data_IF_399517235294
#
_entry.id   IF_399517235294
#
_cell.length_a   1.000
_cell.length_b   1.000
_cell.length_c   1.000
_cell.angle_alpha   90.00
_cell.angle_beta   90.00
_cell.angle_gamma   90.00
#
_symmetry.space_group_name_H-M   'P 1'
#
loop_
_entity.id
_entity.type
_entity.pdbx_description
1 polymer ?
#
# COMPACT_ATOMS: atom_id res chain seq x y z
N UNK A 1 13.66 23.40 -10.20
CA UNK A 1 14.96 22.52 -9.75
C UNK A 1 15.35 23.59 -8.29
N UNK A 2 15.08 22.78 -7.08
CA UNK A 2 16.33 23.73 -5.56
C UNK A 2 17.97 23.70 -6.53
N UNK A 3 18.44 24.33 -5.88
CA UNK A 3 19.84 24.74 -6.00
C UNK A 3 20.66 23.70 -5.48
N UNK A 4 19.98 22.95 -4.54
CA UNK A 4 21.41 22.10 -3.92
C UNK A 4 20.60 20.55 -4.04
N UNK A 5 19.59 20.09 -4.42
CA UNK A 5 19.13 18.93 -5.18
C UNK A 5 20.16 17.93 -6.16
N UNK A 6 20.26 16.66 -5.77
CA UNK A 6 21.69 16.22 -6.31
C UNK A 6 21.01 14.85 -6.87
N UNK A 7 19.86 14.59 -6.94
CA UNK A 7 18.70 13.46 -7.29
C UNK A 7 17.64 13.89 -8.06
N UNK A 8 17.09 13.42 -8.61
CA UNK A 8 15.87 13.47 -9.86
C UNK A 8 14.91 12.17 -9.74
N UNK A 9 13.84 12.09 -9.15
CA UNK A 9 12.79 10.71 -9.38
C UNK A 9 11.66 11.64 -10.34
N UNK A 10 11.09 10.11 -11.14
CA UNK A 10 10.16 10.72 -12.15
C UNK A 10 9.00 9.88 -11.55
N UNK A 11 7.86 10.51 -10.72
CA UNK A 11 7.23 9.61 -10.35
C UNK A 11 5.78 9.92 -10.58
N UNK A 12 4.77 8.20 -10.97
CA UNK A 12 3.66 7.95 -11.30
C UNK A 12 3.18 7.66 -13.10
N UNK A 13 2.40 7.24 -13.39
CA UNK A 13 1.58 7.63 -14.87
C UNK A 13 1.83 8.96 -15.21
N UNK A 14 1.73 10.29 -14.10
CA UNK A 14 1.63 11.67 -14.30
C UNK A 14 3.45 12.44 -14.78
N UNK A 15 3.88 11.33 -14.43
CA UNK A 15 5.70 11.79 -14.67
C UNK A 15 5.89 12.64 -14.03
N UNK A 16 5.54 13.21 -12.71
CA UNK A 16 6.03 14.43 -11.43
C UNK A 16 7.60 13.97 -11.52
N UNK A 17 7.82 15.06 -11.54
CA UNK A 17 9.39 15.06 -11.33
C UNK A 17 9.45 15.69 -9.62
N UNK A 18 10.15 14.97 -8.80
CA UNK A 18 10.73 15.14 -7.69
C UNK A 18 11.95 15.27 -7.22
N UNK A 19 12.52 16.21 -6.88
CA UNK A 19 13.79 16.40 -6.69
C UNK A 19 14.01 16.27 -4.84
N UNK A 20 15.39 15.57 -4.64
CA UNK A 20 15.53 15.69 -3.47
C UNK A 20 17.52 15.16 -3.22
N UNK A 21 17.52 15.14 -1.90
CA UNK A 21 18.78 15.29 -1.68
C UNK A 21 19.67 13.58 -1.06
N UNK A 22 20.40 12.79 -1.92
CA UNK A 22 21.02 11.86 -1.96
C UNK A 22 21.40 11.54 -0.59
N UNK A 23 22.01 12.08 0.33
CA UNK A 23 22.52 11.85 1.30
C UNK A 23 21.20 12.32 2.47
N UNK A 24 20.52 12.88 2.17
CA UNK A 24 19.04 12.58 3.23
C UNK A 24 18.67 11.27 3.17
N UNK A 25 18.34 11.01 2.09
CA UNK A 25 17.53 9.82 1.66
C UNK A 25 18.21 8.29 1.88
N UNK A 26 19.15 8.20 1.76
CA UNK A 26 20.22 7.38 1.82
C UNK A 26 20.82 7.07 3.55
N UNK A 27 21.44 8.14 4.13
CA UNK A 27 21.06 8.03 5.77
C UNK A 27 20.06 7.48 6.30
N UNK A 28 18.39 7.93 6.01
CA UNK A 28 17.33 7.53 6.62
C UNK A 28 16.62 6.09 6.13
N UNK A 29 17.11 5.59 5.10
CA UNK A 29 16.47 4.73 4.53
C UNK A 29 17.31 3.81 3.60
N UNK A 30 17.09 2.49 4.08
CA UNK A 30 18.27 1.47 3.36
C UNK A 30 18.27 1.29 2.11
N UNK A 31 16.87 1.06 1.16
CA UNK A 31 16.07 0.89 0.05
C UNK A 31 16.66 2.11 -0.75
N UNK A 32 16.34 3.58 -0.13
CA UNK A 32 16.78 4.52 -0.76
C UNK A 32 18.66 4.26 -1.02
N UNK A 33 19.37 4.13 -0.21
CA UNK A 33 20.38 4.04 -0.10
C UNK A 33 20.95 2.72 -1.20
N UNK A 34 20.58 1.54 -0.71
CA UNK A 34 20.68 0.45 -1.95
C UNK A 34 20.20 1.32 -3.68
N UNK A 35 19.20 1.62 -4.29
CA UNK A 35 18.58 2.51 -5.14
C UNK A 35 19.82 3.32 -5.33
N UNK A 36 20.29 4.02 -4.64
CA UNK A 36 21.19 5.25 -5.05
C UNK A 36 22.38 4.97 -5.27
N UNK A 37 23.12 3.95 -4.41
CA UNK A 37 24.45 3.35 -4.91
C UNK A 37 24.44 2.83 -6.25
N UNK A 38 23.12 2.21 -6.62
CA UNK A 38 23.29 1.95 -8.46
C UNK A 38 23.23 2.91 -9.22
N UNK A 39 23.69 2.38 -10.44
CA UNK A 39 23.90 3.46 -11.87
C UNK A 39 22.00 3.87 -12.07
N UNK A 40 21.31 5.08 -12.55
CA UNK A 40 20.42 5.03 -13.36
C UNK A 40 20.19 4.50 -14.47
N UNK A 41 19.00 3.79 -14.61
CA UNK A 41 18.76 2.83 -15.59
C UNK A 41 18.63 3.69 -17.36
N UNK A 42 19.83 3.37 -17.86
CA UNK A 42 20.39 4.19 -19.12
C UNK A 42 21.58 4.40 -19.26
N UNK A 43 22.19 4.28 -18.44
CA UNK A 43 23.87 4.47 -18.10
C UNK A 43 24.70 3.74 -18.39
N UNK A 44 24.74 2.77 -19.85
CA UNK A 44 25.99 2.02 -20.44
C UNK A 44 27.09 2.99 -20.64
N UNK A 45 27.77 3.88 -20.68
CA UNK A 45 28.86 4.66 -21.33
C UNK A 45 29.71 4.12 -20.64
N UNK A 46 30.35 3.66 -20.16
CA UNK A 46 31.32 2.95 -19.91
C UNK A 46 32.64 3.78 -20.06
N UNK A 47 33.53 4.47 -18.78
CA UNK A 47 35.00 5.38 -18.93
C UNK A 47 34.92 6.12 -17.97
N UNK A 48 33.64 7.27 -17.15
CA UNK A 48 33.88 8.42 -16.45
C UNK A 48 33.80 8.02 -15.47
N UNK A 49 34.59 8.11 -14.04
CA UNK A 49 34.43 8.37 -12.63
C UNK A 49 33.45 9.46 -11.94
N UNK A 50 31.89 9.66 -12.79
CA UNK A 50 30.99 10.18 -12.86
C UNK A 50 29.60 9.25 -12.10
N UNK A 51 29.32 9.63 -10.89
CA UNK A 51 27.87 8.91 -10.77
C UNK A 51 26.86 9.24 -12.03
N UNK A 52 26.22 8.21 -12.48
CA UNK A 52 25.44 8.86 -13.58
C UNK A 52 24.52 9.41 -12.84
N UNK A 53 24.02 10.38 -14.11
CA UNK A 53 23.16 11.31 -13.83
C UNK A 53 21.77 11.96 -14.42
N UNK A 54 20.92 10.32 -14.47
CA UNK A 54 19.98 9.96 -15.04
C UNK A 54 18.48 10.20 -13.57
N UNK A 55 17.45 10.56 -14.12
CA UNK A 55 16.50 10.70 -13.06
C UNK A 55 15.86 9.01 -12.51
N UNK A 56 15.51 8.60 -11.68
CA UNK A 56 15.13 7.19 -11.11
C UNK A 56 13.67 7.31 -11.64
N UNK A 57 13.13 6.12 -12.28
CA UNK A 57 11.90 6.30 -12.62
C UNK A 57 10.57 5.12 -12.11
N UNK A 58 9.71 5.69 -11.18
CA UNK A 58 8.85 5.42 -10.42
C UNK A 58 7.40 5.31 -10.92
N UNK A 59 7.62 4.12 -11.49
CA UNK A 59 5.79 4.13 -12.74
C UNK A 59 4.83 3.92 -11.32
N UNK A 60 4.94 2.97 -10.74
CA UNK A 60 3.54 2.00 -10.37
C UNK A 60 3.68 3.00 -8.88
N UNK A 61 4.23 4.28 -8.29
CA UNK A 61 3.91 5.08 -7.26
C UNK A 61 3.02 6.25 -7.63
N UNK A 62 2.45 6.52 -5.98
CA UNK A 62 1.32 7.42 -6.84
C UNK A 62 2.54 9.21 -6.09
N UNK A 63 2.47 9.71 -6.39
CA UNK A 63 2.75 10.93 -6.71
C UNK A 63 2.67 11.72 -5.26
N UNK A 64 1.60 11.43 -4.53
CA UNK A 64 1.17 11.99 -3.58
C UNK A 64 1.52 11.07 -2.13
N UNK A 65 1.99 9.52 -2.41
CA UNK A 65 2.04 8.59 -1.47
C UNK A 65 3.89 9.29 -1.43
N UNK A 66 4.54 9.22 -2.40
CA UNK A 66 6.09 9.48 -2.89
C UNK A 66 6.47 10.46 -1.48
N UNK A 67 5.84 11.35 -1.97
CA UNK A 67 6.11 12.90 -1.43
C UNK A 67 6.03 12.78 0.00
N UNK A 68 4.81 11.92 0.59
CA UNK A 68 4.73 11.69 2.23
C UNK A 68 5.47 10.91 2.68
N UNK A 69 6.15 9.93 1.49
CA UNK A 69 7.25 9.62 2.28
C UNK A 69 8.49 10.09 2.23
N UNK A 70 8.79 11.25 1.37
CA UNK A 70 9.77 12.40 1.33
C UNK A 70 9.98 13.10 2.68
N UNK A 71 8.52 13.93 2.55
CA UNK A 71 8.02 14.75 3.99
C UNK A 71 8.81 13.60 5.64
N UNK A 72 8.44 12.46 5.38
CA UNK A 72 8.89 11.81 6.54
C UNK A 72 10.19 11.62 6.31
N UNK A 73 11.23 11.29 5.70
CA UNK A 73 12.33 11.41 5.47
C UNK A 73 13.33 12.46 5.71
N UNK A 74 12.54 13.87 5.59
CA UNK A 74 13.19 14.92 5.53
C UNK A 74 12.98 15.73 7.36
N UNK A 75 11.33 14.98 7.63
CA UNK A 75 10.77 15.90 9.27
C UNK A 75 10.76 14.92 10.19
N UNK A 76 10.97 14.02 9.93
CA UNK A 76 10.42 12.82 10.90
C UNK A 76 8.86 12.87 11.16
N UNK A 77 7.66 13.35 10.25
CA UNK A 77 6.78 14.16 10.68
C UNK A 77 6.24 13.67 9.00
N UNK A 78 4.71 13.28 8.93
CA UNK A 78 4.00 12.78 7.89
C UNK A 78 2.46 13.92 7.89
N UNK A 79 2.50 14.18 6.56
CA UNK A 79 1.11 15.04 6.26
C UNK A 79 -0.54 13.68 5.98
N UNK A 80 -1.24 13.12 6.58
CA UNK A 80 -1.96 12.27 6.42
C UNK A 80 -3.40 12.24 6.01
N UNK A 81 -3.76 11.85 4.39
CA UNK A 81 -4.61 11.93 4.53
C UNK A 81 -6.16 10.17 4.43
N UNK A 82 -7.25 10.45 4.32
CA UNK A 82 -8.04 9.09 4.36
C UNK A 82 -7.89 8.33 2.87
N UNK A 83 -7.26 9.23 2.26
CA UNK A 83 -7.22 8.75 0.71
C UNK A 83 -5.87 8.00 0.46
N UNK A 84 -4.74 8.58 1.09
CA UNK A 84 -3.11 7.91 0.69
C UNK A 84 -2.87 6.98 1.83
N UNK A 85 -3.79 7.22 3.59
CA UNK A 85 -2.94 6.47 4.24
C UNK A 85 -2.66 4.59 4.17
N UNK A 86 -3.06 4.18 3.67
CA UNK A 86 -3.36 3.04 3.67
C UNK A 86 -1.99 2.71 2.54
N UNK A 87 -1.93 3.80 1.11
CA UNK A 87 -0.71 3.38 0.22
C UNK A 87 0.61 3.69 0.78
N UNK A 88 0.57 4.56 2.10
CA UNK A 88 1.95 5.70 2.32
C UNK A 88 1.96 4.22 3.64
N UNK A 89 1.25 3.79 4.54
CA UNK A 89 0.95 2.22 5.44
C UNK A 89 2.24 0.99 4.12
N UNK A 90 1.54 1.18 3.22
CA UNK A 90 2.15 -0.33 2.61
C UNK A 90 3.14 0.31 1.93
N UNK A 91 3.85 1.69 1.48
CA UNK A 91 5.06 2.23 1.43
C UNK A 91 6.53 1.95 2.31
N UNK A 92 5.72 2.29 3.53
CA UNK A 92 6.21 2.58 4.81
C UNK A 92 6.98 1.16 4.74
N UNK A 93 6.20 0.41 4.94
CA UNK A 93 6.95 -1.05 5.34
C UNK A 93 8.44 -1.92 4.11
N UNK A 94 7.43 -1.52 2.79
CA UNK A 94 8.38 -1.50 1.51
C UNK A 94 9.65 -1.04 1.46
N UNK A 95 9.92 0.40 2.09
CA UNK A 95 10.95 1.13 2.52
C UNK A 95 11.61 0.73 3.96
N UNK A 96 11.11 -0.20 4.32
CA UNK A 96 11.29 -0.33 5.76
C UNK A 96 11.13 0.90 6.77
N UNK A 97 10.65 1.49 6.89
CA UNK A 97 10.08 2.88 7.87
C UNK A 97 9.55 2.76 8.83
N UNK A 98 9.63 1.81 9.79
CA UNK A 98 9.21 1.58 10.57
C UNK A 98 8.10 2.75 11.74
N UNK A 99 8.92 3.41 12.00
CA UNK A 99 8.28 4.90 12.86
C UNK A 99 6.86 5.54 11.34
N UNK A 100 7.53 5.82 10.25
CA UNK A 100 6.14 6.04 9.44
C UNK A 100 5.06 4.96 9.72
N UNK A 101 5.13 3.63 9.50
CA UNK A 101 4.48 2.79 9.62
C UNK A 101 3.64 2.64 10.91
N UNK A 102 4.16 3.37 12.21
CA UNK A 102 3.11 3.71 13.22
C UNK A 102 2.26 4.91 13.07
N UNK A 103 2.67 5.96 12.77
CA UNK A 103 1.97 6.84 12.13
C UNK A 103 0.90 7.04 11.44
N UNK A 104 1.25 5.94 9.95
CA UNK A 104 0.17 5.32 9.37
C UNK A 104 -1.26 4.36 10.25
N UNK A 105 -0.65 3.71 11.14
CA UNK A 105 -1.60 2.74 11.84
C UNK A 105 -2.40 3.62 12.60
N UNK A 106 -1.40 4.46 13.34
CA UNK A 106 -2.30 5.62 14.31
C UNK A 106 -3.44 6.40 13.71
N UNK A 107 -2.94 6.81 12.62
CA UNK A 107 -4.13 7.60 11.89
C UNK A 107 -5.36 7.25 11.13
N UNK A 108 -5.24 5.71 10.67
CA UNK A 108 -5.81 4.57 9.81
C UNK A 108 -6.92 4.62 11.05
N UNK A 109 -6.34 3.73 12.66
CA UNK A 109 -7.81 3.78 13.72
C UNK A 109 -7.97 5.00 13.99
N UNK A 110 -7.34 6.23 14.30
CA UNK A 110 -8.36 7.50 14.63
C UNK A 110 -9.26 8.07 13.34
N UNK A 111 -9.00 7.71 12.18
CA UNK A 111 -10.02 7.86 11.03
C UNK A 111 -10.60 6.38 10.39
N UNK A 112 -10.87 5.62 10.76
CA UNK A 112 -12.06 4.19 10.04
C UNK A 112 -12.84 4.94 9.87
N UNK A 113 -13.39 4.20 8.60
CA UNK A 113 -14.56 4.23 8.26
C UNK A 113 -15.32 2.85 7.76
N UNK A 114 -16.51 2.62 7.72
CA UNK A 114 -17.23 1.67 7.49
C UNK A 114 -16.86 1.17 5.57
N UNK A 115 -16.93 2.29 4.70
CA UNK A 115 -15.95 1.68 3.23
C UNK A 115 -14.71 1.64 3.22
N UNK A 116 -13.82 1.66 4.31
CA UNK A 116 -12.51 1.97 4.38
C UNK A 116 -11.72 0.26 5.40
N UNK A 117 -12.70 0.22 6.13
CA UNK A 117 -11.98 -1.13 7.28
C UNK A 117 -12.25 -2.11 6.05
N UNK A 118 -12.70 -2.70 5.86
CA UNK A 118 -12.36 -3.80 4.68
C UNK A 118 -10.91 -4.22 4.50
N UNK A 119 -10.43 -2.80 3.35
CA UNK A 119 -9.67 -2.79 2.83
C UNK A 119 -7.90 -2.19 3.41
N UNK A 120 -8.41 -1.58 5.20
CA UNK A 120 -7.30 -1.72 6.23
C UNK A 120 -6.80 -3.13 6.72
N UNK A 121 -8.43 -3.91 6.91
CA UNK A 121 -7.87 -5.05 7.13
C UNK A 121 -7.02 -5.75 6.02
N UNK A 122 -7.10 -5.90 4.67
CA UNK A 122 -6.32 -6.72 3.85
C UNK A 122 -4.96 -6.02 3.95
N UNK A 123 -5.06 -5.23 3.82
CA UNK A 123 -3.73 -4.33 4.17
C UNK A 123 -2.45 -4.53 5.55
N UNK A 124 -3.48 -4.70 6.65
CA UNK A 124 -2.94 -5.18 8.30
C UNK A 124 -2.84 -6.40 8.36
N UNK A 125 -3.38 -7.31 7.57
CA UNK A 125 -3.21 -8.62 7.44
C UNK A 125 -1.88 -8.64 6.69
N UNK A 126 -1.88 -8.18 5.41
CA UNK A 126 -0.70 -8.68 4.46
C UNK A 126 0.74 -8.06 5.09
N UNK A 127 0.36 -6.89 5.84
CA UNK A 127 1.94 -6.96 5.84
C UNK A 127 1.99 -7.33 7.79
N UNK A 128 1.37 -7.74 8.19
CA UNK A 128 1.75 -8.55 9.53
C UNK A 128 0.96 -7.54 10.43
N UNK A 129 0.52 -6.59 10.50
CA UNK A 129 -0.02 -5.50 11.61
C UNK A 129 -1.25 -5.56 12.31
N UNK A 130 -0.58 -6.30 13.48
CA UNK A 130 -1.42 -7.10 14.41
C UNK A 130 -2.62 -6.60 15.22
N UNK A 131 -2.00 -5.22 15.57
CA UNK A 131 -2.76 -4.12 16.46
C UNK A 131 -3.95 -3.48 15.69
N UNK A 132 -3.39 -3.25 14.12
CA UNK A 132 -4.42 -2.69 12.90
C UNK A 132 -5.34 -3.74 13.22
N UNK A 133 -4.77 -5.04 12.96
CA UNK A 133 -6.05 -6.35 12.13
C UNK A 133 -7.00 -6.55 13.48
N UNK A 134 -6.77 -6.47 14.83
CA UNK A 134 -7.72 -6.62 15.95
C UNK A 134 -8.54 -5.17 15.81
N UNK A 135 -8.21 -4.14 15.81
CA UNK A 135 -8.96 -2.72 15.66
C UNK A 135 -10.01 -2.74 14.58
N UNK A 136 -9.55 -3.22 13.60
CA UNK A 136 -10.43 -3.67 12.60
C UNK A 136 -11.60 -4.31 12.60
N UNK A 137 -10.93 -5.61 13.16
CA UNK A 137 -12.06 -6.67 13.37
C UNK A 137 -13.34 -6.31 14.35
N UNK A 138 -12.49 -5.60 15.50
CA UNK A 138 -13.71 -5.20 17.03
C UNK A 138 -14.26 -4.10 15.81
N UNK A 139 -13.76 -3.13 14.93
CA UNK A 139 -14.69 -2.02 14.31
C UNK A 139 -16.27 -2.78 13.63
N UNK A 140 -15.68 -3.87 12.65
CA UNK A 140 -16.18 -4.87 11.91
C UNK A 140 -17.28 -5.45 12.83
N UNK A 141 -16.85 -5.92 14.31
CA UNK A 141 -17.99 -6.51 14.75
C UNK A 141 -18.97 -5.53 15.36
N UNK A 142 -18.47 -3.85 15.64
CA UNK A 142 -19.51 -3.05 15.93
C UNK A 142 -20.46 -2.70 14.96
N UNK A 143 -20.11 -2.58 13.47
CA UNK A 143 -20.94 -2.28 12.62
C UNK A 143 -21.05 -3.57 11.45
N UNK A 144 -20.88 -4.65 11.48
CA UNK A 144 -21.38 -5.70 10.45
C UNK A 144 -22.10 -5.64 9.56
N UNK A 145 -23.46 -5.19 10.02
CA UNK A 145 -24.82 -5.14 9.02
C UNK A 145 -24.07 -3.94 8.14
N UNK A 146 -23.43 -3.03 8.44
CA UNK A 146 -23.17 -1.76 7.55
C UNK A 146 -21.93 -2.30 6.68
N UNK A 147 -20.62 -2.71 7.24
CA UNK A 147 -19.85 -3.52 6.32
C UNK A 147 -20.38 -4.67 5.57
N UNK A 148 -21.12 -5.58 5.68
CA UNK A 148 -21.76 -6.43 4.80
C UNK A 148 -22.00 -6.03 3.69
N UNK A 149 -22.11 -5.05 3.37
CA UNK A 149 -22.85 -3.98 2.13
C UNK A 149 -22.30 -3.36 1.57
N UNK A 150 -20.87 -3.13 2.17
CA UNK A 150 -19.93 -2.31 1.19
C UNK A 150 -19.27 -3.26 -0.08
N UNK A 151 -18.32 -2.40 -0.94
CA UNK A 151 -16.99 -3.06 -2.02
C UNK A 151 -16.63 -3.46 -1.15
N UNK A 152 -16.05 -2.68 -0.48
CA UNK A 152 -14.75 -3.62 0.24
C UNK A 152 -14.49 -4.98 0.44
N UNK A 153 -16.13 -5.50 1.45
CA UNK A 153 -16.23 -6.83 1.54
C UNK A 153 -16.36 -7.45 0.92
N UNK A 154 -17.01 -7.21 -0.34
CA UNK A 154 -17.20 -8.08 -1.32
C UNK A 154 -15.28 -8.49 -2.25
N UNK A 155 -14.82 -7.71 -2.11
CA UNK A 155 -13.28 -7.46 -2.52
C UNK A 155 -12.38 -7.82 -1.87
N UNK A 156 -12.56 -8.54 -0.31
CA UNK A 156 -11.92 -9.33 0.57
C UNK A 156 -10.94 -10.56 -0.16
N UNK A 157 -9.90 -10.87 0.05
CA UNK A 157 -9.11 -12.21 -0.13
C UNK A 157 -10.27 -13.02 0.55
N UNK A 158 -10.03 -14.08 0.01
CA UNK A 158 -10.51 -15.52 0.96
C UNK A 158 -9.62 -15.70 2.79
N UNK A 159 -8.21 -15.61 2.46
CA UNK A 159 -7.63 -15.24 3.49
C UNK A 159 -7.97 -13.99 4.62
N UNK A 160 -8.99 -13.47 4.63
CA UNK A 160 -9.87 -12.01 5.26
C UNK A 160 -10.62 -12.30 5.51
N UNK A 161 -11.31 -12.41 4.53
CA UNK A 161 -12.98 -13.25 4.29
C UNK A 161 -12.82 -14.25 5.56
N UNK A 162 -12.04 -15.25 5.66
CA UNK A 162 -12.28 -16.26 6.17
C UNK A 162 -11.93 -16.18 7.77
N UNK A 163 -11.31 -14.94 8.27
CA UNK A 163 -10.78 -14.61 9.73
C UNK A 163 -11.95 -13.99 10.02
N UNK A 164 -12.87 -12.53 8.96
CA UNK A 164 -13.54 -12.08 9.57
C UNK A 164 -14.91 -13.45 10.05
N UNK A 165 -15.34 -14.08 9.06
CA UNK A 165 -16.40 -15.39 9.38
C UNK A 165 -15.74 -16.15 10.39
N UNK A 166 -14.72 -16.21 11.18
CA UNK A 166 -14.07 -16.89 12.20
C UNK A 166 -14.72 -16.22 13.36
N UNK A 167 -15.22 -15.01 13.62
CA UNK A 167 -15.45 -14.25 14.70
C UNK A 167 -16.86 -14.69 15.28
N UNK A 168 -17.16 -14.62 16.23
CA UNK A 168 -18.19 -15.29 17.09
C UNK A 168 -19.15 -14.18 16.95
N UNK A 169 -18.62 -12.52 17.30
CA UNK A 169 -19.31 -11.58 17.49
C UNK A 169 -19.54 -11.10 16.26
N UNK A 170 -20.03 -11.44 15.21
CA UNK A 170 -20.81 -10.86 13.76
C UNK A 170 -22.06 -10.27 14.51
N UNK A 171 -22.60 -9.44 14.41
CA UNK A 171 -23.88 -8.94 14.84
C UNK A 171 -24.60 -8.46 13.58
N UNK A 172 -24.92 -9.50 12.95
CA UNK A 172 -25.72 -9.74 11.61
C UNK A 172 -26.47 -11.05 11.42
N UNK A 173 -27.83 -11.33 11.09
CA UNK A 173 -28.50 -12.29 10.90
C UNK A 173 -27.62 -13.56 10.32
N UNK A 174 -27.80 -15.06 10.42
CA UNK A 174 -27.69 -15.75 9.37
C UNK A 174 -27.84 -15.65 7.56
N UNK A 175 -28.84 -15.20 7.53
CA UNK A 175 -29.22 -15.18 6.19
C UNK A 175 -28.97 -13.83 5.80
N UNK A 176 -28.33 -12.72 6.32
CA UNK A 176 -27.67 -11.59 5.43
C UNK A 176 -26.06 -12.14 5.53
N UNK A 177 -25.35 -12.94 6.49
CA UNK A 177 -24.28 -13.41 6.31
C UNK A 177 -24.10 -14.50 5.14
N UNK A 178 -25.19 -14.80 5.03
CA UNK A 178 -24.96 -16.01 4.04
C UNK A 178 -25.33 -15.38 2.40
N UNK A 179 -26.12 -14.67 2.59
CA UNK A 179 -26.04 -13.56 0.87
C UNK A 179 -25.23 -12.74 1.44
N UNK A 180 -24.03 -11.90 1.50
CA UNK A 180 -22.81 -11.73 1.56
C UNK A 180 -22.05 -12.16 1.27
N UNK A 181 -21.74 -13.13 2.02
CA UNK A 181 -20.78 -14.45 1.43
C UNK A 181 -20.90 -15.03 -0.39
N UNK A 182 -21.69 -15.16 -0.33
CA UNK A 182 -22.63 -15.57 -1.57
C UNK A 182 -21.78 -14.44 -2.94
N UNK A 183 -22.48 -13.52 -2.15
CA UNK A 183 -22.28 -12.29 -3.36
C UNK A 183 -20.88 -11.76 -3.40
N UNK A 184 -19.74 -12.07 -2.02
CA UNK A 184 -18.61 -12.33 -2.64
C UNK A 184 -17.97 -13.40 -3.63
N UNK A 185 -18.67 -14.64 -3.39
CA UNK A 185 -17.67 -15.69 -4.12
C UNK A 185 -18.51 -15.34 -5.40
N UNK A 186 -19.67 -14.79 -5.88
CA UNK A 186 -19.82 -14.71 -7.23
C UNK A 186 -18.70 -13.44 -8.14
N UNK A 187 -18.38 -12.57 -6.95
CA UNK A 187 -17.29 -11.46 -7.39
C UNK A 187 -16.03 -12.14 -7.60
N UNK A 188 -15.57 -12.86 -7.02
CA UNK A 188 -14.22 -13.52 -6.17
C UNK A 188 -13.81 -14.74 -7.53
N UNK A 189 -15.54 -15.47 -7.97
CA UNK A 189 -15.81 -16.02 -9.12
C UNK A 189 -14.67 -15.67 -10.42
N UNK A 190 -15.45 -14.45 -10.73
CA UNK A 190 -15.05 -13.67 -11.81
C UNK A 190 -13.63 -13.12 -11.93
N UNK A 191 -13.18 -12.80 -10.62
CA UNK A 191 -11.69 -12.19 -10.93
C UNK A 191 -10.84 -13.29 -10.94
N UNK A 192 -10.68 -14.40 -10.28
CA UNK A 192 -10.00 -15.62 -10.59
C UNK A 192 -10.15 -16.51 -11.80
N UNK A 193 -11.20 -16.01 -12.45
CA UNK A 193 -11.97 -16.75 -13.72
C UNK A 193 -10.58 -15.63 -14.69
N UNK A 194 -10.12 -13.87 -14.88
CA UNK A 194 -9.53 -13.03 -15.56
C UNK A 194 -8.40 -13.60 -15.54
N UNK A 195 -8.02 -14.45 -14.25
CA UNK A 195 -6.59 -14.08 -14.20
C UNK A 195 -6.26 -15.80 -14.31
N UNK A 196 -6.73 -16.33 -14.78
CA UNK A 196 -6.44 -17.91 -15.71
C UNK A 196 -5.44 -17.18 -17.41
N UNK A 197 -4.18 -17.92 -16.96
CA UNK A 197 -3.77 -17.83 -18.60
C UNK A 197 -4.17 -18.70 -19.39
N UNK A 198 -4.51 -18.44 -20.51
CA UNK A 198 -5.76 -18.89 -21.83
C UNK A 198 -5.03 -20.08 -21.78
N UNK A 199 -5.70 -21.27 -22.00
CA UNK A 199 -5.43 -22.48 -22.29
C UNK A 199 -5.13 -22.89 -23.60
N UNK A 200 -3.95 -23.03 -23.58
CA UNK A 200 -3.14 -22.85 -24.91
C UNK A 200 -1.58 -22.92 -25.11
N UNK A 201 -0.98 -22.01 -23.83
CA UNK A 201 -0.18 -21.14 -24.26
C UNK A 201 1.56 -22.34 -24.03
N UNK A 202 0.89 -23.43 -23.88
CA UNK A 202 2.07 -24.67 -23.36
C UNK A 202 1.90 -26.09 -24.23
N UNK A 203 2.77 -25.15 -25.45
CA UNK A 203 2.86 -26.82 -26.25
C UNK A 203 4.36 -26.45 -26.51
N UNK A 204 5.33 -27.65 -26.69
CA UNK A 204 6.69 -27.68 -26.45
C UNK A 204 7.91 -27.11 -27.29
#
# INVERSE_FOLDING_TARGET
PSPHSDVMFVVGQEQQKVFAHRCVLACRCQVFRGMLSQAPVGSQDSSSSVPPQGPFILGNVQPEVFLAVIEFLYTNSVTLNSHIALEVLTSSVEYGLQDLCKLCVKFIKDTLSVEQVCEALQAAVTYGQVDLQQHCLAFIEGCTTAVLRTQGFRELSDVVLARVLRSDRLAADELDLVQAVREWAHVSSVSVMQQRPPRGAWAP
#
